data_IF_215274083808
#
_entry.id   IF_215274083808
#
_cell.length_a   1.000
_cell.length_b   1.000
_cell.length_c   1.000
_cell.angle_alpha   90.00
_cell.angle_beta   90.00
_cell.angle_gamma   90.00
#
_symmetry.space_group_name_H-M   'P 1'
#
loop_
_entity.id
_entity.type
_entity.pdbx_description
1 polymer ?
#
# COMPACT_ATOMS: atom_id res chain seq x y z
N UNK A 1 -18.88 13.05 -22.20
CA UNK A 1 -18.75 14.21 -22.14
C UNK A 1 -19.01 14.21 -19.99
N UNK A 2 -17.95 14.90 -19.69
CA UNK A 2 -18.51 15.25 -18.22
C UNK A 2 -19.14 15.80 -17.70
N UNK A 3 -20.75 15.45 -16.72
CA UNK A 3 -21.70 15.60 -16.56
C UNK A 3 -21.78 16.82 -15.20
N UNK A 4 -20.40 16.49 -14.20
CA UNK A 4 -20.30 17.08 -13.32
C UNK A 4 -19.92 18.26 -12.86
N UNK A 5 -20.12 19.38 -12.53
CA UNK A 5 -19.57 20.89 -12.22
C UNK A 5 -18.30 20.98 -11.79
N UNK A 6 -17.14 20.14 -11.20
CA UNK A 6 -15.90 19.92 -11.41
C UNK A 6 -15.00 20.20 -12.41
N UNK A 7 -14.11 20.97 -12.04
CA UNK A 7 -13.32 21.63 -13.13
C UNK A 7 -12.48 20.30 -14.02
N UNK A 8 -12.69 20.69 -15.42
CA UNK A 8 -11.78 19.74 -16.18
C UNK A 8 -10.79 20.01 -16.49
N UNK A 9 -10.05 21.28 -16.25
CA UNK A 9 -8.43 22.06 -16.65
C UNK A 9 -7.90 21.22 -16.24
N UNK A 10 -6.77 20.93 -16.87
CA UNK A 10 -5.49 19.93 -16.00
C UNK A 10 -4.63 20.72 -15.54
N UNK A 11 -4.55 22.34 -15.74
CA UNK A 11 -3.45 23.05 -15.00
C UNK A 11 -4.11 23.19 -13.52
N UNK A 12 -5.50 23.26 -13.43
CA UNK A 12 -6.19 23.44 -12.00
C UNK A 12 -5.98 22.21 -11.19
N UNK A 13 -6.21 20.69 -12.35
CA UNK A 13 -6.02 19.37 -11.34
C UNK A 13 -4.40 19.01 -10.58
N UNK A 14 -3.62 19.21 -11.22
CA UNK A 14 -2.13 18.99 -11.28
C UNK A 14 -1.96 20.51 -10.06
N UNK A 15 -2.37 21.54 -10.00
CA UNK A 15 -2.37 22.63 -8.94
C UNK A 15 -2.96 22.05 -7.64
N UNK A 16 -4.02 21.08 -7.82
CA UNK A 16 -4.48 20.59 -6.86
C UNK A 16 -3.77 19.64 -6.03
N UNK A 17 -3.22 18.92 -6.72
CA UNK A 17 -2.81 17.18 -6.51
C UNK A 17 -1.34 18.14 -5.28
N UNK A 18 -0.76 18.69 -6.07
CA UNK A 18 0.97 19.12 -5.74
C UNK A 18 0.09 19.69 -4.39
N UNK A 19 -0.50 20.61 -4.18
CA UNK A 19 -0.71 21.25 -3.01
C UNK A 19 -1.81 20.81 -2.25
N UNK A 20 -2.12 19.77 -2.11
CA UNK A 20 -2.95 19.10 -1.15
C UNK A 20 -2.67 18.68 0.23
N UNK A 21 -3.38 19.00 1.25
CA UNK A 21 -3.15 18.40 2.50
C UNK A 21 -3.00 17.28 3.09
N UNK A 22 -2.19 16.76 4.09
CA UNK A 22 -1.76 15.58 4.56
C UNK A 22 -2.86 14.48 4.32
N UNK A 23 -4.04 14.78 4.85
CA UNK A 23 -5.00 14.00 5.11
C UNK A 23 -5.57 13.06 3.74
N UNK A 24 -5.29 14.56 2.54
CA UNK A 24 -5.69 13.72 1.57
C UNK A 24 -5.21 13.10 0.40
N UNK A 25 -3.53 13.67 0.57
CA UNK A 25 -2.08 13.03 -0.04
C UNK A 25 -1.57 11.85 1.18
N UNK A 26 -2.71 11.30 2.04
CA UNK A 26 -2.54 9.81 2.26
C UNK A 26 -3.85 9.27 1.12
N UNK A 27 -4.90 9.30 1.05
CA UNK A 27 -5.94 8.93 -0.05
C UNK A 27 -5.15 8.48 -1.31
N UNK A 28 -4.42 9.41 -1.91
CA UNK A 28 -3.50 9.86 -3.46
C UNK A 28 -2.70 8.52 -3.03
N UNK A 29 -1.82 8.06 -2.04
CA UNK A 29 -0.94 7.31 -1.44
C UNK A 29 -1.84 5.46 -1.29
N UNK A 30 -2.42 4.94 -2.46
CA UNK A 30 -3.48 3.95 -2.48
C UNK A 30 -2.67 2.85 -3.26
N UNK A 31 -2.87 1.57 -3.03
CA UNK A 31 -2.04 0.06 -3.68
C UNK A 31 -3.45 -0.84 -3.95
N UNK A 32 -3.46 -0.88 -5.17
CA UNK A 32 -4.06 -2.70 -5.19
C UNK A 32 -4.20 -3.62 -4.24
N UNK A 33 -5.18 -4.33 -4.12
CA UNK A 33 -5.53 -5.17 -2.94
C UNK A 33 -5.22 -6.51 -4.22
N UNK A 34 -4.06 -7.58 -3.40
CA UNK A 34 -4.13 -8.49 -4.12
C UNK A 34 -5.55 -9.69 -4.15
N UNK A 35 -5.94 -10.57 -5.14
CA UNK A 35 -7.06 -11.53 -5.34
C UNK A 35 -7.65 -11.88 -4.10
N UNK A 36 -6.83 -12.38 -3.20
CA UNK A 36 -7.30 -12.77 -1.72
C UNK A 36 -7.82 -11.89 -0.99
N UNK A 37 -6.93 -10.83 -0.59
CA UNK A 37 -8.12 -9.79 -0.29
C UNK A 37 -9.10 -8.88 -0.74
N UNK A 38 -8.81 -8.43 -1.83
CA UNK A 38 -10.37 -8.54 -2.79
C UNK A 38 -11.37 -8.44 -2.26
N UNK A 39 -11.29 -10.69 -2.19
CA UNK A 39 -12.16 -11.08 -2.05
C UNK A 39 -13.02 -10.88 -0.96
N UNK A 40 -12.56 -10.96 0.49
CA UNK A 40 -12.60 -10.67 1.84
C UNK A 40 -12.38 -8.94 2.10
N UNK A 41 -12.55 -8.10 1.44
CA UNK A 41 -12.70 -6.63 1.78
C UNK A 41 -13.81 -6.18 1.07
N UNK A 42 -13.68 -6.55 -0.16
CA UNK A 42 -14.42 -6.20 -1.27
C UNK A 42 -14.52 -4.70 -1.59
N UNK A 43 -13.11 -4.51 -1.79
CA UNK A 43 -12.49 -2.93 -2.05
C UNK A 43 -11.17 -3.42 -3.10
N UNK A 44 -10.91 -2.58 -4.15
CA UNK A 44 -10.12 -2.78 -4.90
C UNK A 44 -8.73 -2.52 -4.83
N UNK A 45 -8.58 -1.01 -3.75
CA UNK A 45 -7.38 -0.32 -3.13
C UNK A 45 -7.57 0.04 -1.57
N UNK A 46 -6.16 -0.08 -1.40
CA UNK A 46 -6.13 0.60 -0.01
C UNK A 46 -5.60 1.61 0.49
N UNK A 47 -5.12 2.64 0.83
CA UNK A 47 -4.08 3.05 1.44
C UNK A 47 -2.84 2.91 2.38
N UNK A 48 -1.63 2.40 2.36
CA UNK A 48 -1.18 1.65 2.95
C UNK A 48 -0.13 2.47 3.96
N UNK A 49 0.00 1.58 4.60
CA UNK A 49 0.89 1.97 6.42
C UNK A 49 2.35 0.93 6.13
N UNK A 50 3.18 1.53 7.44
CA UNK A 50 4.20 1.12 7.68
C UNK A 50 3.94 -0.50 8.49
N UNK A 51 4.78 -1.75 8.04
CA UNK A 51 4.06 -3.13 8.28
C UNK A 51 3.11 -4.09 7.07
N UNK A 52 2.75 -3.13 6.19
CA UNK A 52 2.06 -4.04 5.38
C UNK A 52 2.74 -4.77 4.14
N UNK A 53 2.83 -5.93 3.55
CA UNK A 53 3.70 -6.84 2.58
C UNK A 53 2.77 -6.47 1.13
N UNK A 54 4.14 -6.35 0.78
CA UNK A 54 3.36 -5.61 -0.96
C UNK A 54 4.04 -6.31 -1.92
N UNK A 55 4.24 -6.34 -3.01
CA UNK A 55 4.94 -7.12 -4.21
C UNK A 55 4.91 -6.22 -5.43
N UNK A 56 6.21 -6.03 -5.88
CA UNK A 56 6.49 -4.89 -7.18
C UNK A 56 6.29 -5.81 -8.47
N UNK A 57 5.33 -5.03 -9.30
CA UNK A 57 4.68 -5.43 -10.60
C UNK A 57 5.56 -4.82 -11.45
N UNK A 58 5.92 -3.65 -11.27
CA UNK A 58 6.79 -3.13 -12.54
C UNK A 58 8.13 -2.58 -12.01
N UNK A 59 8.91 -2.62 -13.45
CA UNK A 59 10.26 -1.77 -12.77
C UNK A 59 11.41 -3.10 -12.41
N UNK A 60 12.66 -2.59 -12.56
CA UNK A 60 14.32 -3.44 -11.84
C UNK A 60 13.50 -4.55 -11.15
N UNK A 61 12.72 -4.40 -10.09
CA UNK A 61 12.41 -5.35 -8.76
C UNK A 61 11.37 -5.68 -8.78
N UNK A 62 10.44 -5.96 -10.28
CA UNK A 62 9.13 -6.86 -10.44
C UNK A 62 9.49 -8.14 -9.60
N UNK A 63 8.52 -8.62 -9.08
CA UNK A 63 8.47 -9.99 -8.56
C UNK A 63 9.18 -9.55 -6.81
N UNK A 64 9.42 -8.80 -6.74
CA UNK A 64 10.02 -9.07 -5.16
C UNK A 64 8.73 -8.77 -4.32
N UNK A 65 9.12 -9.06 -3.69
CA UNK A 65 8.45 -8.97 -2.11
C UNK A 65 8.97 -8.27 -1.21
N UNK A 66 7.92 -7.83 -0.54
CA UNK A 66 9.12 -7.22 0.84
C UNK A 66 7.94 -6.33 1.51
N UNK A 67 8.35 -6.03 3.41
CA UNK A 67 7.60 -4.61 3.81
C UNK A 67 7.62 -3.53 3.69
N UNK A 68 6.41 -2.81 3.74
CA UNK A 68 7.04 -1.28 3.90
C UNK A 68 7.38 -0.41 4.99
N UNK A 69 8.72 -0.36 4.98
CA UNK A 69 9.60 0.46 5.76
C UNK A 69 9.01 1.61 6.22
N UNK A 70 8.96 2.49 5.13
CA UNK A 70 8.18 4.14 5.40
C UNK A 70 7.36 4.27 3.88
N UNK A 71 5.89 5.13 4.38
CA UNK A 71 5.51 6.03 3.37
C UNK A 71 5.50 7.74 3.72
N UNK A 72 6.14 7.73 2.58
CA UNK A 72 6.38 9.60 2.65
C UNK A 72 5.25 10.74 1.50
N UNK A 73 4.57 10.91 2.71
CA UNK A 73 3.57 12.05 2.13
C UNK A 73 3.69 13.52 1.04
N UNK A 74 4.90 13.50 1.72
CA UNK A 74 5.82 14.50 1.14
C UNK A 74 5.94 14.58 -0.44
N UNK A 75 6.56 13.49 -0.72
CA UNK A 75 7.14 13.00 -2.24
C UNK A 75 5.67 11.79 -2.78
N UNK A 76 4.74 11.39 -1.86
CA UNK A 76 3.80 10.20 -2.02
C UNK A 76 4.52 9.01 -3.04
N UNK A 77 5.83 8.78 -2.42
CA UNK A 77 6.64 7.75 -2.25
C UNK A 77 6.72 6.63 -1.29
N UNK A 78 6.22 5.31 -1.17
CA UNK A 78 6.45 4.69 -0.56
C UNK A 78 7.87 3.67 -0.72
N UNK A 79 8.81 3.52 0.71
CA UNK A 79 9.96 2.22 0.32
C UNK A 79 9.23 1.16 0.95
N UNK A 80 10.04 0.30 0.31
CA UNK A 80 10.34 -1.04 0.74
C UNK A 80 11.02 -1.73 1.39
N UNK A 81 11.53 -2.71 2.48
CA UNK A 81 12.73 -3.13 2.46
C UNK A 81 13.11 -4.10 1.43
N UNK A 82 14.38 -4.09 1.14
CA UNK A 82 14.68 -5.25 0.10
C UNK A 82 14.61 -4.47 -1.27
N UNK A 83 14.27 -2.85 -1.32
CA UNK A 83 14.28 -2.52 -2.82
C UNK A 83 15.47 -1.23 -2.47
N UNK A 84 16.74 -1.29 -2.22
CA UNK A 84 17.81 -0.77 -2.57
C UNK A 84 18.93 -0.38 -3.28
N UNK A 85 18.86 0.60 -4.26
CA UNK A 85 19.97 1.28 -4.76
C UNK A 85 21.68 1.42 -4.00
N UNK A 86 22.20 1.26 -5.07
CA UNK A 86 23.92 0.78 -4.15
C UNK A 86 24.53 2.37 -5.24
N UNK A 87 25.32 2.85 -4.75
CA UNK A 87 26.04 4.36 -5.01
C UNK A 87 27.44 3.35 -5.52
N UNK A 88 28.19 4.56 -6.44
CA UNK A 88 29.54 4.10 -6.58
C UNK A 88 30.35 3.31 -5.52
N UNK A 89 29.93 4.11 -4.14
CA UNK A 89 30.67 4.09 -3.20
C UNK A 89 30.54 2.37 -2.49
N UNK A 90 29.38 1.42 -2.82
CA UNK A 90 29.06 0.49 -2.22
C UNK A 90 28.02 0.92 -1.41
N UNK A 91 27.39 2.30 -0.84
CA UNK A 91 26.65 2.62 -0.09
C UNK A 91 25.10 2.10 -0.81
N UNK A 92 23.96 1.91 0.16
CA UNK A 92 23.10 1.29 0.04
C UNK A 92 21.89 2.34 0.67
N UNK A 93 20.88 2.57 -0.90
CA UNK A 93 19.99 3.99 -0.49
C UNK A 93 18.61 3.29 -0.70
N UNK A 94 17.79 3.43 0.37
CA UNK A 94 16.49 3.23 -0.03
C UNK A 94 15.62 3.82 -0.74
N UNK A 95 14.76 3.05 -2.26
CA UNK A 95 14.40 3.13 -3.27
C UNK A 95 12.96 3.84 -3.12
N UNK A 96 12.96 5.01 -3.51
CA UNK A 96 11.14 5.13 -3.61
C UNK A 96 10.17 4.24 -4.59
N UNK A 97 9.38 4.11 -4.06
CA UNK A 97 8.62 3.38 -5.28
C UNK A 97 6.95 3.92 -5.50
N UNK A 98 6.62 4.05 -6.26
CA UNK A 98 5.01 4.60 -6.61
C UNK A 98 4.11 3.87 -6.31
N UNK A 99 2.88 3.54 -5.44
CA UNK A 99 2.14 3.33 -4.79
C UNK A 99 1.06 2.32 -6.30
N UNK A 100 1.06 2.83 -7.61
CA UNK A 100 0.96 2.42 -8.34
C UNK A 100 1.54 0.97 -8.80
N UNK A 101 2.77 0.72 -8.68
CA UNK A 101 3.82 -0.10 -8.87
C UNK A 101 3.22 -1.03 -7.86
N UNK A 102 2.86 -1.36 -6.85
CA UNK A 102 2.33 -2.29 -5.87
C UNK A 102 1.07 -3.07 -5.53
N UNK A 103 1.26 -4.18 -5.44
CA UNK A 103 0.06 -4.86 -5.00
C UNK A 103 0.42 -5.33 -3.52
N UNK A 104 -0.54 -5.03 -2.25
CA UNK A 104 -0.76 -5.34 -0.70
C UNK A 104 -1.07 -7.15 -1.19
N UNK A 105 -0.45 -7.70 -0.73
CA UNK A 105 -0.59 -9.05 -0.22
C UNK A 105 -0.64 -9.25 1.23
N UNK A 106 -0.50 -8.78 2.12
CA UNK A 106 -0.87 -9.01 3.14
C UNK A 106 -1.13 -7.32 4.25
N UNK A 107 -1.96 -7.30 4.88
CA UNK A 107 -1.98 -6.03 5.59
C UNK A 107 -1.96 -6.00 6.85
N UNK A 108 -1.01 -5.39 7.72
CA UNK A 108 -0.93 -5.06 9.00
C UNK A 108 -2.42 -4.99 10.05
N UNK A 109 -2.01 -5.59 11.29
CA UNK A 109 -3.44 -5.32 11.86
C UNK A 109 -3.55 -3.92 12.50
N UNK A 110 -4.72 -3.50 12.45
CA UNK A 110 -5.07 -1.81 12.46
C UNK A 110 -5.74 -2.03 13.97
N UNK A 111 -4.66 -1.55 15.11
CA UNK A 111 -5.49 -1.12 15.82
C UNK A 111 -6.57 0.45 15.63
N UNK A 112 -7.60 0.12 16.12
CA UNK A 112 -8.56 1.28 15.60
C UNK A 112 -8.59 1.43 17.13
N UNK A 113 -7.70 3.57 16.87
CA UNK A 113 -8.59 3.84 18.19
C UNK A 113 -10.03 4.20 18.41
N UNK A 114 -10.32 3.79 19.29
CA UNK A 114 -11.35 3.36 19.84
C UNK A 114 -12.84 2.21 19.46
N UNK A 115 -12.23 1.45 19.11
CA UNK A 115 -12.89 0.05 19.21
C UNK A 115 -11.50 -1.90 19.21
N UNK A 116 -11.90 -2.10 20.41
CA UNK A 116 -11.20 -3.35 20.53
C UNK A 116 -10.90 -4.29 19.11
N UNK A 117 -9.35 -4.81 19.09
CA UNK A 117 -9.51 -5.77 17.98
C UNK A 117 -10.37 -6.80 18.26
N UNK A 118 -11.25 -7.61 17.12
CA UNK A 118 -11.40 -8.96 16.81
C UNK A 118 -12.11 -9.79 18.71
N UNK A 119 -13.20 -10.34 18.13
CA UNK A 119 -13.63 -11.15 19.07
C UNK A 119 -12.60 -12.44 18.09
N UNK A 120 -12.89 -13.79 19.58
CA UNK A 120 -11.45 -14.77 19.27
C UNK A 120 -12.09 -15.89 18.52
N UNK A 121 -12.39 -15.44 17.45
CA UNK A 121 -13.48 -17.01 16.70
C UNK A 121 -12.60 -17.32 15.59
N UNK A 122 -11.65 -16.24 14.96
CA UNK A 122 -11.49 -16.50 13.26
C UNK A 122 -9.41 -17.28 13.59
N UNK A 123 -9.14 -17.22 14.58
CA UNK A 123 -7.74 -17.63 14.65
C UNK A 123 -7.85 -18.96 14.98
N UNK A 124 -9.47 -19.90 15.44
CA UNK A 124 -9.45 -21.39 15.00
C UNK A 124 -9.75 -21.91 13.65
N UNK A 125 -9.82 -21.19 12.93
CA UNK A 125 -9.92 -21.67 11.59
C UNK A 125 -9.03 -21.89 10.69
N UNK A 126 -7.86 -21.37 11.02
CA UNK A 126 -6.31 -21.18 10.56
C UNK A 126 -5.51 -22.21 11.11
N UNK A 127 -5.52 -23.15 11.90
CA UNK A 127 -5.38 -24.06 12.86
C UNK A 127 -5.55 -25.57 12.49
N UNK A 128 -6.69 -25.09 12.13
CA UNK A 128 -8.06 -26.56 12.00
C UNK A 128 -7.37 -26.94 10.64
N UNK A 129 -7.09 -26.18 9.67
CA UNK A 129 -6.47 -26.63 8.12
C UNK A 129 -5.42 -27.38 8.37
N UNK A 130 -4.29 -26.67 9.13
CA UNK A 130 -3.08 -27.34 9.68
C UNK A 130 -3.07 -28.78 9.61
N UNK A 131 -3.92 -28.95 11.12
CA UNK A 131 -4.25 -30.20 11.31
C UNK A 131 -4.81 -31.14 10.20
N UNK A 132 -5.50 -31.07 9.58
CA UNK A 132 -6.01 -32.25 8.19
C UNK A 132 -5.35 -32.31 7.10
N UNK A 133 -3.90 -31.47 7.06
CA UNK A 133 -2.80 -32.04 6.40
C UNK A 133 -1.93 -33.02 6.70
N UNK A 134 -1.58 -33.40 8.25
CA UNK A 134 -1.02 -35.02 8.59
C UNK A 134 -1.87 -35.90 8.18
#
# INVERSE_FOLDING_TARGET
MKFSKATSQPSKKRKARFQAPLHLRQKLVSVHLGKELRKQMKKRSIAIRKGDKVLVLRGKYKKKEGVVSRVDLGSLKIFVDGITTKNQRGKEFPLGMNPSHLVALQLAERKKQGKSAVAPGDQKKITLNEKKKQ
#
